data_IF_180360392096
#
_entry.id   IF_180360392096
#
_cell.length_a   1.000
_cell.length_b   1.000
_cell.length_c   1.000
_cell.angle_alpha   90.00
_cell.angle_beta   90.00
_cell.angle_gamma   90.00
#
_symmetry.space_group_name_H-M   'P 1'
#
loop_
_entity.id
_entity.type
_entity.pdbx_description
1 polymer ?
#
# COMPACT_ATOMS: atom_id res chain seq x y z
N UNK A 1 -10.34 -10.22 4.06
CA UNK A 1 -9.28 -9.62 4.65
C UNK A 1 -7.80 -10.72 4.37
N UNK A 2 -6.84 -10.07 4.40
CA UNK A 2 -5.44 -10.64 4.12
C UNK A 2 -4.60 -10.91 5.96
N UNK A 3 -3.93 -11.98 5.76
CA UNK A 3 -2.48 -12.12 6.71
C UNK A 3 -1.30 -12.05 6.17
N UNK A 4 -0.87 -11.05 7.53
CA UNK A 4 0.30 -11.19 7.14
C UNK A 4 1.14 -12.37 8.45
N UNK A 5 2.23 -13.02 8.09
CA UNK A 5 2.98 -13.88 9.11
C UNK A 5 4.32 -13.63 8.74
N UNK A 6 4.98 -13.75 9.97
CA UNK A 6 6.14 -13.24 10.03
C UNK A 6 6.77 -14.00 11.71
N UNK A 7 8.24 -14.79 11.46
CA UNK A 7 8.80 -15.23 12.10
C UNK A 7 9.11 -14.39 13.80
N UNK A 8 8.38 -15.01 14.49
CA UNK A 8 8.84 -13.81 15.82
C UNK A 8 10.52 -13.96 16.43
N UNK A 9 11.40 -12.88 16.40
CA UNK A 9 12.47 -12.66 17.06
C UNK A 9 12.99 -13.21 18.18
N UNK A 10 11.95 -13.26 19.19
CA UNK A 10 12.33 -13.84 20.49
C UNK A 10 11.89 -15.27 20.62
N UNK A 11 11.18 -15.93 19.74
CA UNK A 11 10.38 -17.49 20.11
C UNK A 11 10.66 -18.51 18.61
N UNK A 12 10.56 -17.76 17.66
CA UNK A 12 11.56 -18.51 16.45
C UNK A 12 9.88 -19.06 15.72
N UNK A 13 8.76 -19.24 16.78
CA UNK A 13 7.61 -19.27 15.61
C UNK A 13 7.11 -18.24 15.19
N UNK A 14 5.87 -18.72 13.86
CA UNK A 14 5.05 -17.79 13.04
C UNK A 14 4.22 -17.46 13.88
N UNK A 15 4.24 -16.10 13.96
CA UNK A 15 3.32 -15.07 14.43
C UNK A 15 2.16 -14.74 13.31
N UNK A 16 0.66 -14.55 13.17
CA UNK A 16 -0.43 -14.86 11.95
C UNK A 16 -0.93 -13.87 12.38
N UNK A 17 -1.38 -12.75 11.96
CA UNK A 17 -2.24 -11.73 12.03
C UNK A 17 -3.12 -10.94 10.84
N UNK A 18 -4.32 -10.23 11.23
CA UNK A 18 -5.28 -10.15 10.07
C UNK A 18 -4.27 -8.83 9.85
N UNK A 19 -4.74 -8.67 8.02
CA UNK A 19 -3.63 -7.32 7.82
C UNK A 19 -4.42 -7.03 6.55
N UNK A 20 -4.81 -5.88 6.69
CA UNK A 20 -5.22 -4.74 5.10
C UNK A 20 -4.23 -5.12 4.35
N UNK A 21 -4.69 -4.85 2.55
CA UNK A 21 -4.33 -4.46 1.84
C UNK A 21 -2.63 -3.73 1.85
N UNK A 22 -3.04 -2.66 2.45
CA UNK A 22 -1.34 -1.74 2.60
C UNK A 22 -0.42 -1.60 3.78
N UNK A 23 -0.92 -3.15 4.83
CA UNK A 23 -0.39 -3.15 5.98
C UNK A 23 -0.49 -1.61 6.95
N UNK A 24 -1.26 -1.01 6.99
CA UNK A 24 -1.41 0.22 7.79
C UNK A 24 -1.70 -0.07 9.11
N UNK A 25 -1.10 0.46 10.29
CA UNK A 25 -0.98 0.13 11.41
C UNK A 25 -0.02 0.35 12.24
N UNK A 26 0.21 -0.41 13.50
CA UNK A 26 0.97 -0.26 14.46
C UNK A 26 1.86 -1.37 13.73
N UNK A 27 3.55 -0.62 13.75
CA UNK A 27 4.64 -1.96 13.62
C UNK A 27 5.22 -2.34 15.09
N UNK A 28 4.57 -1.93 15.89
CA UNK A 28 5.05 -3.11 17.03
C UNK A 28 4.03 -3.99 17.39
N UNK A 29 4.19 -5.20 17.24
CA UNK A 29 3.39 -6.31 17.21
C UNK A 29 3.82 -7.60 18.42
N UNK A 30 2.80 -7.58 18.85
CA UNK A 30 2.58 -8.45 20.45
C UNK A 30 2.76 -10.43 19.19
N UNK A 31 3.38 -11.39 19.86
CA UNK A 31 3.65 -12.28 19.01
C UNK A 31 2.49 -13.45 20.15
N UNK A 32 1.65 -13.76 19.30
CA UNK A 32 0.44 -14.96 19.93
C UNK A 32 1.10 -15.65 20.20
N UNK A 33 2.47 -16.34 20.41
CA UNK A 33 2.79 -17.54 20.67
C UNK A 33 3.61 -17.72 22.42
N UNK A 34 4.45 -16.45 22.50
CA UNK A 34 5.22 -16.17 23.99
C UNK A 34 4.79 -14.65 23.95
N UNK A 35 4.16 -13.70 23.63
CA UNK A 35 3.81 -12.71 24.15
C UNK A 35 4.99 -11.53 23.85
N UNK A 36 6.26 -11.87 23.32
CA UNK A 36 6.89 -10.38 23.02
C UNK A 36 6.40 -9.53 22.15
N UNK A 37 6.93 -8.49 22.56
CA UNK A 37 6.39 -7.21 21.69
C UNK A 37 7.86 -7.22 20.82
N UNK A 38 7.69 -7.18 18.96
CA UNK A 38 8.67 -7.10 18.42
C UNK A 38 8.50 -5.90 16.94
N UNK A 39 8.82 -5.41 16.48
CA UNK A 39 8.86 -4.95 15.41
C UNK A 39 8.53 -5.32 14.05
N UNK A 40 7.24 -4.94 12.89
CA UNK A 40 7.76 -5.75 12.11
C UNK A 40 7.72 -4.39 10.91
N UNK A 41 8.62 -4.20 10.32
CA UNK A 41 8.89 -2.63 9.76
C UNK A 41 8.16 -2.16 8.48
N UNK A 42 7.42 -3.52 7.88
CA UNK A 42 6.11 -3.99 6.93
C UNK A 42 4.71 -3.23 7.39
N UNK A 43 4.92 -3.12 8.45
CA UNK A 43 3.81 -2.17 8.56
C UNK A 43 3.92 -1.25 9.04
N UNK A 44 2.90 -0.12 8.66
CA UNK A 44 3.36 1.53 8.37
C UNK A 44 2.80 2.08 8.72
N UNK A 45 2.62 3.09 9.98
CA UNK A 45 2.55 3.75 11.10
C UNK A 45 1.53 5.26 10.40
N UNK A 46 0.41 5.03 9.75
CA UNK A 46 -0.01 6.67 9.11
C UNK A 46 0.44 7.69 9.36
N UNK A 47 0.26 8.08 10.67
CA UNK A 47 0.67 9.82 10.92
C UNK A 47 1.90 9.75 11.11
N UNK A 48 3.19 8.87 11.14
CA UNK A 48 4.17 9.48 11.43
C UNK A 48 5.15 9.13 9.75
N UNK A 49 4.27 7.92 8.84
CA UNK A 49 5.25 7.61 7.90
C UNK A 49 4.42 8.13 6.54
N UNK A 50 3.25 8.59 7.03
CA UNK A 50 2.45 8.94 5.68
C UNK A 50 1.54 7.76 5.21
N UNK A 51 0.47 7.68 4.22
CA UNK A 51 0.19 6.81 3.25
C UNK A 51 1.36 6.16 1.76
N UNK A 52 0.96 5.31 1.45
CA UNK A 52 1.54 4.98 0.26
C UNK A 52 1.00 5.89 -0.83
N UNK A 53 1.88 6.07 -1.85
CA UNK A 53 1.79 6.22 -3.10
C UNK A 53 0.23 6.38 -3.85
N UNK A 54 0.44 5.15 -3.78
CA UNK A 54 -0.28 4.28 -4.83
C UNK A 54 -2.20 4.47 -4.14
N UNK A 55 -2.15 4.97 -3.32
CA UNK A 55 -3.38 4.99 -2.38
C UNK A 55 -4.09 6.91 -2.55
N UNK A 56 -2.76 7.55 -2.81
CA UNK A 56 -3.00 8.84 -2.85
C UNK A 56 -2.91 9.29 -4.12
N UNK A 57 -2.36 9.27 -4.96
CA UNK A 57 -1.40 9.71 -6.11
C UNK A 57 -2.11 9.38 -7.49
N UNK A 58 -3.30 10.10 -7.68
CA UNK A 58 -4.39 9.82 -8.83
C UNK A 58 -3.36 9.85 -9.86
N UNK A 59 -2.29 10.90 -10.08
CA UNK A 59 -1.59 11.26 -11.25
C UNK A 59 -0.85 9.91 -11.89
N UNK A 60 0.12 9.30 -11.12
CA UNK A 60 0.52 8.12 -11.38
C UNK A 60 -0.17 7.08 -12.08
N UNK A 61 -1.73 6.86 -12.16
CA UNK A 61 -2.54 5.60 -12.42
C UNK A 61 -3.18 6.36 -13.74
N UNK A 62 -3.10 7.60 -13.47
CA UNK A 62 -3.35 8.60 -15.08
C UNK A 62 -1.93 8.63 -15.82
N UNK A 63 -1.43 8.35 -15.73
CA UNK A 63 0.24 8.29 -16.29
C UNK A 63 0.25 7.38 -16.72
N UNK A 64 0.36 6.03 -15.88
CA UNK A 64 0.30 4.60 -16.31
C UNK A 64 -0.40 4.39 -17.01
N UNK A 65 -2.36 5.15 -17.23
CA UNK A 65 -3.62 4.61 -17.57
C UNK A 65 -3.09 5.10 -18.87
N UNK A 66 -2.50 6.00 -19.64
CA UNK A 66 -1.71 7.24 -20.87
C UNK A 66 -1.21 6.27 -21.50
N UNK A 67 -0.22 5.08 -20.91
CA UNK A 67 1.24 4.53 -21.54
C UNK A 67 0.78 3.26 -21.53
N UNK A 68 -0.13 2.58 -21.03
CA UNK A 68 -0.64 1.20 -21.09
C UNK A 68 -1.69 1.44 -22.28
N UNK A 69 -2.49 2.26 -22.53
CA UNK A 69 -3.59 2.86 -23.64
C UNK A 69 -2.38 2.75 -24.74
N UNK A 70 -1.44 3.73 -25.19
CA UNK A 70 -0.22 3.56 -25.87
C UNK A 70 0.00 2.42 -26.53
N UNK A 71 0.36 1.87 -25.61
CA UNK A 71 1.02 0.60 -26.30
C UNK A 71 0.37 -0.14 -26.62
N UNK A 72 -1.19 -0.71 -25.84
CA UNK A 72 -2.15 -1.06 -26.71
C UNK A 72 -2.31 -1.05 -27.93
N UNK A 73 -2.29 0.52 -28.20
CA UNK A 73 -2.67 1.04 -29.81
C UNK A 73 -1.86 0.40 -30.67
N UNK A 74 -0.63 0.10 -30.14
CA UNK A 74 0.74 -0.19 -30.86
C UNK A 74 1.08 -1.41 -30.91
N UNK A 75 0.42 -2.30 -30.18
CA UNK A 75 0.02 -3.52 -30.20
C UNK A 75 -1.16 -4.11 -31.30
N UNK A 76 -2.38 -3.42 -31.09
CA UNK A 76 -2.97 -3.52 -32.21
C UNK A 76 -2.92 -3.08 -33.61
N UNK A 77 -1.72 -2.06 -33.84
CA UNK A 77 -1.53 -2.11 -35.01
C UNK A 77 -0.47 -2.89 -35.48
N UNK A 78 0.18 -3.68 -34.64
CA UNK A 78 1.53 -4.55 -34.77
C UNK A 78 0.62 -5.75 -35.02
N UNK A 79 -0.48 -6.19 -34.68
CA UNK A 79 -0.59 -7.40 -34.76
C UNK A 79 -1.48 -7.39 -35.87
N UNK A 80 -2.30 -6.09 -36.59
CA UNK A 80 -3.12 -5.79 -37.94
C UNK A 80 -1.79 -5.88 -38.74
N UNK A 81 -1.07 -5.13 -38.79
CA UNK A 81 -0.13 -5.15 -40.44
C UNK A 81 0.40 -7.08 -40.16
N UNK A 82 1.12 -7.72 -38.82
CA UNK A 82 1.22 -8.94 -39.48
C UNK A 82 0.66 -10.00 -39.64
N UNK A 83 -0.79 -9.75 -39.57
CA UNK A 83 -2.03 -10.58 -40.10
C UNK A 83 -2.29 -10.44 -41.56
N UNK A 84 -2.45 -9.12 -41.70
CA UNK A 84 -2.69 -8.72 -43.11
C UNK A 84 -1.89 -9.17 -44.08
N UNK A 85 -0.42 -8.51 -43.31
CA UNK A 85 0.87 -8.31 -44.73
C UNK A 85 1.50 -9.39 -44.77
N UNK A 86 1.48 -10.28 -43.61
CA UNK A 86 2.72 -11.81 -43.30
C UNK A 86 1.73 -13.19 -43.44
N UNK A 87 0.18 -12.89 -43.13
CA UNK A 87 -0.54 -14.02 -42.91
C UNK A 87 -0.44 -14.65 -41.49
N UNK A 88 0.19 -14.37 -40.60
CA UNK A 88 0.70 -15.11 -39.19
C UNK A 88 0.43 -13.88 -37.90
N UNK A 89 -0.11 -14.70 -36.87
CA UNK A 89 0.19 -13.68 -35.48
C UNK A 89 1.14 -14.96 -34.71
N UNK A 90 1.61 -14.42 -33.75
CA UNK A 90 2.76 -14.21 -32.47
C UNK A 90 1.48 -14.94 -31.24
N UNK A 91 1.56 -15.78 -30.48
CA UNK A 91 0.84 -16.27 -29.00
C UNK A 91 0.95 -14.83 -28.28
N UNK A 92 2.53 -14.51 -27.99
CA UNK A 92 2.48 -13.09 -27.83
C UNK A 92 1.33 -11.20 -27.89
N UNK A 93 1.21 -11.37 -28.89
CA UNK A 93 0.21 -10.48 -29.19
C UNK A 93 -1.11 -11.04 -28.87
N UNK A 94 -1.40 -11.79 -28.97
CA UNK A 94 -2.56 -12.28 -28.81
C UNK A 94 -2.82 -11.89 -26.77
N UNK A 95 -1.66 -12.28 -26.45
CA UNK A 95 -1.38 -12.05 -24.65
C UNK A 95 -1.74 -10.82 -24.34
N UNK A 96 -0.78 -9.83 -25.03
CA UNK A 96 -0.54 -8.66 -25.08
C UNK A 96 -2.41 -7.69 -25.42
N UNK A 97 -2.77 -8.52 -26.35
CA UNK A 97 -4.03 -7.93 -26.71
C UNK A 97 -5.45 -8.13 -25.69
N UNK A 98 -5.32 -9.19 -24.64
CA UNK A 98 -5.97 -9.60 -24.07
C UNK A 98 -5.06 -8.79 -22.34
N UNK A 99 -4.14 -8.39 -22.03
CA UNK A 99 -3.80 -8.50 -20.38
C UNK A 99 -3.82 -7.24 -20.55
N UNK A 100 -3.74 -6.03 -21.26
CA UNK A 100 -2.77 -4.56 -21.48
C UNK A 100 -4.71 -4.21 -21.15
N UNK A 101 -5.75 -4.24 -22.30
CA UNK A 101 -6.69 -4.05 -21.88
C UNK A 101 -7.53 -3.75 -19.92
N UNK A 102 -6.83 -5.30 -19.57
CA UNK A 102 -7.67 -5.71 -17.69
C UNK A 102 -6.39 -4.55 -17.27
N UNK A 103 -5.23 -4.90 -17.29
CA UNK A 103 -4.72 -3.91 -16.62
C UNK A 103 -5.03 -2.00 -16.77
N UNK A 104 -5.30 -1.41 -17.79
CA UNK A 104 -5.90 -0.53 -18.15
C UNK A 104 -7.33 -0.16 -17.27
N UNK A 105 -8.23 -1.54 -17.14
CA UNK A 105 -9.21 -0.69 -16.81
C UNK A 105 -9.20 -1.00 -15.33
N UNK A 106 -7.87 -1.76 -14.69
CA UNK A 106 -7.67 -1.85 -12.88
C UNK A 106 -7.00 -0.66 -12.72
N UNK A 107 -5.92 0.55 -13.50
CA UNK A 107 -5.79 1.58 -13.40
C UNK A 107 -6.77 2.49 -13.48
N UNK A 108 -7.86 2.60 -14.57
CA UNK A 108 -8.97 2.94 -14.41
C UNK A 108 -9.61 3.19 -12.80
N UNK A 109 -10.13 1.87 -12.62
CA UNK A 109 -10.49 1.76 -11.17
C UNK A 109 -9.89 2.66 -9.94
N UNK A 110 -8.51 2.44 -9.93
CA UNK A 110 -7.57 3.02 -9.02
C UNK A 110 -7.81 4.39 -9.13
N UNK A 111 -7.90 5.03 -10.37
CA UNK A 111 -7.83 6.53 -10.38
C UNK A 111 -8.89 6.84 -9.96
N UNK A 112 -10.33 6.07 -10.33
CA UNK A 112 -11.68 6.64 -9.86
C UNK A 112 -11.49 6.92 -8.33
N UNK A 113 -11.62 5.99 -7.65
CA UNK A 113 -11.31 5.36 -6.36
C UNK A 113 -10.57 6.38 -5.48
N UNK A 114 -9.22 7.02 -6.38
CA UNK A 114 -8.24 8.01 -5.64
C UNK A 114 -9.34 9.38 -5.76
N UNK A 115 -9.77 9.55 -6.53
CA UNK A 115 -10.39 11.07 -7.37
C UNK A 115 -11.95 11.27 -7.00
N UNK A 116 -12.40 10.10 -6.36
CA UNK A 116 -13.59 9.98 -5.64
C UNK A 116 -13.94 10.22 -4.36
N UNK A 117 -12.52 10.02 -3.68
CA UNK A 117 -12.78 10.35 -1.95
C UNK A 117 -12.76 9.17 -1.59
N UNK A 118 -12.90 8.16 -2.16
CA UNK A 118 -13.32 6.67 -1.36
C UNK A 118 -11.63 6.20 -0.90
N UNK A 119 -10.95 6.49 -1.29
CA UNK A 119 -9.04 5.74 -0.73
C UNK A 119 -9.00 6.74 0.81
N UNK A 120 -9.64 8.45 0.61
CA UNK A 120 -9.14 9.38 1.43
C UNK A 120 -10.13 9.29 2.38
N UNK A 121 -11.36 8.61 2.36
CA UNK A 121 -12.43 8.28 3.48
C UNK A 121 -11.72 6.90 4.65
N UNK A 122 -11.12 5.81 3.81
CA UNK A 122 -10.34 4.77 3.79
C UNK A 122 -9.54 5.01 4.76
N UNK A 123 -8.31 6.03 4.37
CA UNK A 123 -6.90 6.40 4.62
C UNK A 123 -7.29 7.27 6.10
N UNK A 124 -8.08 8.13 5.89
CA UNK A 124 -8.53 8.58 7.04
C UNK A 124 -9.27 7.89 8.87
N UNK A 125 -10.01 6.89 8.29
CA UNK A 125 -10.22 5.82 9.75
C UNK A 125 -8.70 5.59 9.81
N UNK A 126 -7.70 5.29 9.08
CA UNK A 126 -6.25 4.31 9.98
C UNK A 126 -5.28 5.92 10.68
N UNK A 127 -5.60 6.91 9.70
CA UNK A 127 -5.35 7.84 10.73
C UNK A 127 -6.03 8.25 11.86
N UNK A 128 -7.01 8.58 11.90
CA UNK A 128 -7.73 8.58 13.19
C UNK A 128 -7.05 7.21 14.17
N UNK A 129 -7.00 6.07 13.57
CA UNK A 129 -6.74 4.87 14.69
C UNK A 129 -4.78 4.63 15.03
N UNK A 130 -4.43 5.90 14.20
CA UNK A 130 -2.61 5.78 14.11
C UNK A 130 -2.70 6.94 15.38
N UNK A 131 -3.49 7.92 15.26
CA UNK A 131 -2.90 9.37 16.40
C UNK A 131 -3.73 8.83 17.30
N UNK A 132 -4.81 8.42 17.50
CA UNK A 132 -5.42 7.38 18.97
C UNK A 132 -4.19 6.97 19.66
N UNK A 133 -3.65 5.86 18.98
CA UNK A 133 -2.12 5.12 19.37
C UNK A 133 -1.22 6.28 20.27
N UNK A 134 -0.93 7.19 19.29
CA UNK A 134 0.41 7.70 19.24
C UNK A 134 -0.32 9.33 20.49
N UNK A 135 -0.78 8.63 21.04
CA UNK A 135 -1.63 9.68 22.35
C UNK A 135 -0.53 8.69 23.32
N UNK A 136 -0.52 7.67 23.21
CA UNK A 136 0.35 6.82 24.51
C UNK A 136 1.91 7.13 24.07
N UNK A 137 2.33 7.78 25.69
CA UNK A 137 3.84 7.82 25.39
C UNK A 137 4.34 7.44 25.55
N UNK A 138 4.72 5.39 26.04
CA UNK A 138 5.30 4.46 26.66
C UNK A 138 4.76 3.98 24.78
N UNK A 139 4.00 4.16 24.15
CA UNK A 139 4.40 3.60 22.51
C UNK A 139 5.09 4.42 21.74
N UNK A 140 5.12 6.00 21.86
CA UNK A 140 5.68 6.84 21.05
C UNK A 140 7.21 6.52 21.57
N UNK A 141 7.68 6.25 22.76
CA UNK A 141 9.04 5.80 23.60
C UNK A 141 9.77 4.71 22.38
N UNK A 142 8.57 3.92 22.53
CA UNK A 142 9.44 2.63 21.83
C UNK A 142 9.53 2.70 20.35
N UNK A 143 8.51 3.20 19.67
CA UNK A 143 8.38 3.92 18.50
C UNK A 143 10.17 4.51 18.36
N UNK A 144 10.27 5.27 19.14
CA UNK A 144 11.64 6.19 18.95
C UNK A 144 13.28 5.51 19.28
N UNK A 145 12.95 4.69 19.67
CA UNK A 145 13.96 3.79 20.39
C UNK A 145 14.40 2.91 19.14
N UNK A 146 13.16 2.56 18.20
CA UNK A 146 13.31 1.73 17.57
C UNK A 146 13.54 2.06 16.06
N UNK A 147 14.22 3.57 16.08
CA UNK A 147 14.08 4.24 14.97
C UNK A 147 13.36 5.02 14.39
N UNK A 148 12.26 4.95 14.42
CA UNK A 148 11.01 5.82 13.64
C UNK A 148 11.35 7.28 14.12
N UNK A 149 11.33 8.30 13.14
CA UNK A 149 11.21 9.72 13.28
C UNK A 149 9.85 9.90 13.45
N UNK A 150 9.34 10.24 14.81
CA UNK A 150 7.73 10.74 15.52
C UNK A 150 8.37 11.98 14.81
N UNK A 151 6.74 12.59 14.66
CA UNK A 151 6.78 14.18 14.34
C UNK A 151 6.80 14.85 15.85
N UNK A 152 7.19 16.24 16.24
CA UNK A 152 7.64 16.74 16.97
C UNK A 152 5.97 16.49 17.85
N UNK A 153 4.73 17.17 17.09
CA UNK A 153 3.39 17.14 17.77
C UNK A 153 2.70 16.19 18.32
N UNK A 154 3.48 14.67 19.03
CA UNK A 154 3.01 13.80 19.23
C UNK A 154 3.90 13.47 20.24
N UNK A 155 5.62 14.23 20.37
CA UNK A 155 6.43 14.23 21.67
C UNK A 155 5.84 15.39 22.60
N UNK A 156 5.52 16.25 22.74
CA UNK A 156 4.86 16.95 23.83
C UNK A 156 3.76 17.27 24.13
N UNK A 157 3.33 16.26 24.06
CA UNK A 157 1.94 15.55 24.48
C UNK A 157 1.56 15.65 26.26
N UNK A 158 2.50 16.65 26.78
CA UNK A 158 2.79 16.75 28.74
C UNK A 158 3.09 18.36 29.02
N UNK A 159 2.53 19.26 28.41
CA UNK A 159 2.91 20.49 28.99
C UNK A 159 1.92 21.35 28.84
N UNK A 160 0.60 21.19 29.11
CA UNK A 160 -0.16 22.14 29.54
C UNK A 160 -1.20 21.59 30.89
N UNK A 161 -0.67 21.05 32.01
CA UNK A 161 -1.62 20.90 33.31
C UNK A 161 -0.82 22.04 33.68
N UNK A 162 -1.50 23.36 33.85
CA UNK A 162 -1.29 24.62 34.11
C UNK A 162 -2.37 25.59 34.28
#
# INVERSE_FOLDING_TARGET
MGYSEMKCPHCGKMNREACNAWMYGSPIRVCKKCGGKYMDRRYREPAVQGFDQRTTDANLYKTVSIICGAVFILVLCWYRYTTINRGYYTNYQVAFLIMLPIALVGCLIQYFRIKSGAMAKANAKYLAQSEERLKDKQYVADLIANGYKVPEKYLDNGGNDG
#
